data_IF_268835900589
#
_entry.id   IF_268835900589
#
_cell.length_a   1.000
_cell.length_b   1.000
_cell.length_c   1.000
_cell.angle_alpha   90.00
_cell.angle_beta   90.00
_cell.angle_gamma   90.00
#
_symmetry.space_group_name_H-M   'P 1'
#
loop_
_entity.id
_entity.type
_entity.pdbx_description
1 polymer ?
#
# COMPACT_ATOMS: atom_id res chain seq x y z
N UNK A 1 29.06 -29.84 -39.87
CA UNK A 1 27.95 -29.84 -41.31
C UNK A 1 26.36 -30.89 -40.74
N UNK A 2 25.37 -30.06 -41.19
CA UNK A 2 23.91 -31.12 -40.52
C UNK A 2 23.26 -30.90 -39.15
N UNK A 3 22.08 -30.85 -39.22
CA UNK A 3 21.37 -30.01 -38.66
C UNK A 3 20.58 -29.60 -37.72
N UNK A 4 20.67 -29.18 -36.46
CA UNK A 4 19.34 -28.72 -35.84
C UNK A 4 18.73 -27.66 -35.80
N UNK A 5 17.46 -28.35 -36.40
CA UNK A 5 16.60 -27.40 -36.73
C UNK A 5 14.78 -28.56 -37.20
N UNK A 6 13.63 -28.22 -36.71
CA UNK A 6 12.54 -29.04 -37.33
C UNK A 6 11.90 -30.00 -35.82
N UNK A 7 12.25 -30.05 -34.58
CA UNK A 7 11.77 -30.94 -33.29
C UNK A 7 11.46 -29.73 -32.33
N UNK A 8 10.10 -28.83 -32.57
CA UNK A 8 9.37 -28.00 -31.91
C UNK A 8 8.33 -27.29 -32.48
N UNK A 9 7.65 -28.51 -33.24
CA UNK A 9 6.60 -27.45 -34.26
C UNK A 9 5.36 -28.86 -33.62
N UNK A 10 5.17 -29.40 -32.78
CA UNK A 10 3.96 -30.79 -33.01
C UNK A 10 3.74 -31.47 -31.81
N UNK A 11 3.12 -30.17 -30.74
CA UNK A 11 2.35 -30.22 -29.45
C UNK A 11 1.54 -29.16 -29.65
N UNK A 12 1.47 -28.11 -30.88
CA UNK A 12 0.32 -27.13 -31.07
C UNK A 12 -0.64 -27.42 -32.46
N UNK A 13 -1.20 -28.27 -32.33
CA UNK A 13 -2.37 -28.99 -33.17
C UNK A 13 -3.45 -29.51 -32.91
N UNK A 14 -3.73 -29.94 -31.17
CA UNK A 14 -5.03 -30.38 -31.36
C UNK A 14 -6.02 -29.72 -29.77
N UNK A 15 -5.88 -28.69 -29.77
CA UNK A 15 -6.69 -27.77 -29.25
C UNK A 15 -7.14 -26.24 -30.08
N UNK A 16 -7.61 -26.37 -31.27
CA UNK A 16 -8.02 -25.52 -32.01
C UNK A 16 -9.76 -25.85 -31.79
N UNK A 17 -10.49 -24.06 -31.47
CA UNK A 17 -11.41 -23.91 -31.86
C UNK A 17 -12.36 -23.54 -29.96
N UNK A 18 -11.09 -24.07 -29.25
CA UNK A 18 -12.12 -24.20 -27.89
C UNK A 18 -11.01 -23.50 -26.87
N UNK A 19 -9.70 -23.13 -27.12
CA UNK A 19 -9.03 -22.08 -26.41
C UNK A 19 -8.44 -21.18 -26.79
N UNK A 20 -9.02 -20.13 -27.87
CA UNK A 20 -8.97 -18.57 -28.51
C UNK A 20 -9.42 -17.79 -27.35
N UNK A 21 -9.62 -18.34 -26.03
CA UNK A 21 -10.49 -17.04 -24.93
C UNK A 21 -9.53 -17.29 -23.56
N UNK A 22 -8.36 -18.01 -23.65
CA UNK A 22 -7.60 -18.40 -22.47
C UNK A 22 -6.27 -18.12 -22.25
N UNK A 23 -5.59 -17.22 -23.55
CA UNK A 23 -4.27 -16.71 -23.32
C UNK A 23 -4.26 -15.00 -23.97
N UNK A 24 -5.27 -14.62 -23.16
CA UNK A 24 -5.42 -12.85 -22.88
C UNK A 24 -3.83 -12.82 -21.91
N UNK A 25 -3.48 -11.24 -22.55
CA UNK A 25 -2.24 -10.49 -21.45
C UNK A 25 -3.38 -10.08 -20.34
N UNK A 26 -4.12 -11.05 -19.64
CA UNK A 26 -4.42 -10.66 -18.11
C UNK A 26 -3.84 -11.53 -17.16
N UNK A 27 -3.49 -12.46 -17.17
CA UNK A 27 -2.45 -13.59 -16.56
C UNK A 27 -1.10 -13.53 -15.92
N UNK A 28 -1.07 -13.07 -14.48
CA UNK A 28 -0.04 -12.08 -14.24
C UNK A 28 1.01 -13.96 -13.08
N UNK A 29 2.14 -14.22 -13.32
CA UNK A 29 2.69 -14.96 -12.74
C UNK A 29 4.26 -14.75 -12.36
N UNK A 30 4.56 -15.12 -10.51
CA UNK A 30 5.72 -14.58 -10.41
C UNK A 30 6.28 -16.12 -9.73
N UNK A 31 7.66 -16.19 -10.06
CA UNK A 31 8.36 -17.22 -8.95
C UNK A 31 9.16 -16.36 -8.02
N UNK A 32 9.35 -17.57 -7.06
CA UNK A 32 10.10 -17.58 -5.85
C UNK A 32 9.43 -15.94 -5.07
N UNK A 33 8.02 -16.22 -5.27
CA UNK A 33 6.83 -15.08 -4.78
C UNK A 33 5.93 -15.71 -3.72
N UNK A 34 5.30 -15.11 -2.62
CA UNK A 34 4.04 -15.42 -2.40
C UNK A 34 3.30 -14.36 -1.68
N UNK A 35 2.02 -14.38 -1.79
CA UNK A 35 1.17 -13.51 -0.89
C UNK A 35 1.13 -13.60 0.54
N UNK A 36 1.51 -13.43 1.20
CA UNK A 36 1.52 -13.64 2.82
C UNK A 36 -0.09 -13.30 3.47
N UNK A 37 -0.67 -13.68 4.60
CA UNK A 37 -1.06 -13.09 5.09
C UNK A 37 -2.70 -12.81 4.71
N UNK A 38 -2.90 -13.38 3.60
CA UNK A 38 -3.93 -13.33 2.65
C UNK A 38 -4.66 -14.67 2.43
N UNK A 39 -3.80 -15.81 2.70
CA UNK A 39 -4.69 -17.11 2.73
C UNK A 39 -5.74 -17.36 3.56
N UNK A 40 -6.70 -17.55 2.80
CA UNK A 40 -7.89 -17.90 3.71
C UNK A 40 -7.96 -19.59 3.27
N UNK A 41 -7.44 -20.14 2.65
CA UNK A 41 -7.69 -21.66 2.27
C UNK A 41 -6.41 -22.49 1.94
N UNK A 42 -5.83 -23.47 2.66
CA UNK A 42 -4.94 -24.53 2.43
C UNK A 42 -5.05 -25.74 1.79
N UNK A 43 -4.88 -26.49 1.14
CA UNK A 43 -5.02 -27.75 0.78
C UNK A 43 -4.16 -28.17 -0.15
N UNK A 44 -3.76 -29.73 -0.08
CA UNK A 44 -3.24 -30.33 -1.24
C UNK A 44 -3.55 -30.47 -2.61
N UNK A 45 -2.72 -30.39 -3.92
CA UNK A 45 -3.31 -30.54 -5.30
C UNK A 45 -2.25 -31.45 -5.99
N UNK A 46 -2.32 -31.99 -7.25
CA UNK A 46 -2.10 -32.61 -8.00
C UNK A 46 -0.61 -31.77 -8.71
N UNK A 47 -1.19 -30.26 -9.03
CA UNK A 47 -0.28 -29.37 -9.76
C UNK A 47 -0.82 -27.95 -9.48
N UNK A 48 -0.38 -26.65 -10.13
CA UNK A 48 -0.06 -25.35 -9.64
C UNK A 48 -1.89 -25.37 -10.87
N UNK A 49 -2.17 -25.72 -12.11
CA UNK A 49 -3.56 -25.72 -12.80
C UNK A 49 -4.30 -26.65 -11.76
N UNK A 50 -4.63 -27.77 -10.84
CA UNK A 50 -5.15 -27.89 -10.17
C UNK A 50 -5.99 -26.70 -8.71
N UNK A 51 -5.00 -26.04 -8.55
CA UNK A 51 -5.14 -25.15 -7.31
C UNK A 51 -5.60 -23.72 -8.28
N UNK A 52 -5.25 -23.64 -9.74
CA UNK A 52 -5.79 -22.37 -10.27
C UNK A 52 -7.24 -22.60 -10.70
N UNK A 53 -7.66 -24.00 -11.11
CA UNK A 53 -8.79 -24.39 -11.24
C UNK A 53 -9.69 -24.21 -9.86
N UNK A 54 -9.34 -24.23 -8.54
CA UNK A 54 -10.11 -24.29 -6.97
C UNK A 54 -9.98 -23.16 -7.18
N UNK A 55 -9.34 -22.14 -6.88
CA UNK A 55 -9.35 -20.79 -7.16
C UNK A 55 -10.18 -20.28 -8.11
N UNK A 56 -10.77 -20.61 -9.60
CA UNK A 56 -11.06 -19.98 -10.37
C UNK A 56 -12.88 -20.47 -9.85
N UNK A 57 -13.00 -21.05 -9.22
CA UNK A 57 -14.20 -21.73 -9.04
C UNK A 57 -14.68 -21.15 -7.53
N UNK A 58 -13.62 -20.63 -6.33
CA UNK A 58 -14.36 -20.58 -5.14
C UNK A 58 -13.94 -18.41 -5.36
N UNK A 59 -15.30 -17.62 -5.28
CA UNK A 59 -15.71 -16.55 -5.85
C UNK A 59 -14.98 -15.86 -4.34
N UNK A 60 -14.40 -16.22 -3.57
CA UNK A 60 -13.03 -15.69 -2.29
C UNK A 60 -12.02 -15.41 -3.11
N UNK A 61 -11.50 -16.47 -3.83
CA UNK A 61 -10.10 -16.42 -4.28
C UNK A 61 -9.79 -15.15 -5.46
N UNK A 62 -8.76 -14.70 -5.18
CA UNK A 62 -8.60 -13.37 -5.69
C UNK A 62 -7.10 -13.98 -6.24
N UNK A 63 -5.94 -14.63 -5.48
CA UNK A 63 -4.90 -15.28 -6.20
C UNK A 63 -4.49 -16.33 -5.34
N UNK A 64 -3.40 -17.40 -5.81
CA UNK A 64 -2.47 -18.32 -5.09
C UNK A 64 -1.41 -18.31 -5.14
N UNK A 65 -0.92 -19.06 -3.94
CA UNK A 65 0.31 -19.33 -3.78
C UNK A 65 0.69 -21.07 -4.28
N UNK A 66 1.70 -21.76 -4.62
CA UNK A 66 1.77 -22.93 -5.24
C UNK A 66 3.44 -23.31 -4.96
N UNK A 67 3.62 -24.42 -3.68
CA UNK A 67 4.68 -25.32 -3.70
C UNK A 67 4.54 -26.13 -4.76
N UNK A 68 5.60 -26.53 -5.31
CA UNK A 68 5.94 -27.42 -6.49
C UNK A 68 6.34 -28.68 -6.07
N UNK A 69 7.08 -28.27 -4.81
CA UNK A 69 7.77 -29.86 -3.80
C UNK A 69 7.18 -30.60 -2.99
N UNK A 70 5.90 -29.99 -2.19
CA UNK A 70 5.05 -30.22 -1.21
C UNK A 70 3.76 -30.33 -2.15
N UNK A 71 3.32 -29.81 -2.93
CA UNK A 71 1.98 -29.97 -3.67
C UNK A 71 1.04 -29.25 -2.95
N UNK A 72 1.70 -27.63 -2.63
CA UNK A 72 0.79 -27.07 -1.35
C UNK A 72 0.08 -26.31 -2.10
N UNK A 73 -1.14 -26.13 -1.92
CA UNK A 73 -1.83 -24.93 -2.61
C UNK A 73 -2.89 -24.07 -1.70
N UNK A 74 -2.23 -22.44 -1.42
CA UNK A 74 -3.03 -21.96 -0.81
C UNK A 74 -3.84 -21.04 -1.48
N UNK A 75 -5.14 -20.90 -0.98
CA UNK A 75 -6.19 -19.65 -2.13
C UNK A 75 -5.94 -18.48 -1.09
N UNK A 76 -5.34 -17.25 -1.91
CA UNK A 76 -5.97 -16.01 -1.19
C UNK A 76 -7.08 -15.17 -2.08
N UNK A 77 -7.55 -14.42 -0.62
CA UNK A 77 -8.25 -13.07 -1.06
C UNK A 77 -8.09 -12.33 -1.60
N UNK A 78 -7.01 -11.90 -1.86
CA UNK A 78 -6.25 -10.43 -2.71
C UNK A 78 -5.51 -10.78 -3.16
N UNK A 79 -5.21 -9.77 -4.30
CA UNK A 79 -3.84 -9.75 -5.57
C UNK A 79 -2.79 -8.96 -4.78
N UNK A 80 -1.70 -9.18 -5.38
CA UNK A 80 -0.48 -8.18 -5.19
C UNK A 80 -0.44 -6.98 -5.85
N UNK A 81 -1.47 -6.35 -6.43
CA UNK A 81 -2.28 -4.96 -6.23
C UNK A 81 -2.75 -4.49 -5.37
N UNK A 82 -3.70 -5.57 -4.97
CA UNK A 82 -4.08 -4.94 -3.44
C UNK A 82 -3.36 -5.17 -2.38
N UNK A 83 -2.02 -5.85 -2.09
CA UNK A 83 -1.42 -6.16 -1.17
C UNK A 83 -0.05 -6.16 -1.23
N UNK A 84 0.55 -5.12 -2.22
CA UNK A 84 1.76 -5.08 -2.31
C UNK A 84 2.91 -5.09 -1.48
N UNK A 85 2.88 -5.04 -0.46
CA UNK A 85 3.98 -5.34 0.63
C UNK A 85 3.64 -6.29 1.23
N UNK A 86 2.97 -7.12 1.27
CA UNK A 86 2.59 -8.87 1.84
C UNK A 86 2.88 -9.48 0.30
N UNK A 87 3.11 -9.41 -0.45
CA UNK A 87 3.94 -9.50 -1.85
C UNK A 87 5.21 -9.77 -1.96
N UNK A 88 5.51 -10.91 -1.05
CA UNK A 88 7.21 -11.52 -0.54
C UNK A 88 8.20 -12.21 -1.18
N UNK A 89 9.36 -12.50 -1.27
CA UNK A 89 10.10 -12.86 -1.64
C UNK A 89 10.32 -14.53 -0.91
N UNK A 90 9.98 -15.75 -1.48
CA UNK A 90 9.84 -17.17 -0.85
C UNK A 90 10.54 -18.22 -2.31
N UNK A 91 11.75 -18.76 -1.80
CA UNK A 91 11.98 -19.39 -2.74
C UNK A 91 11.19 -21.24 -2.72
N UNK A 92 10.99 -21.44 -4.08
CA UNK A 92 10.51 -22.65 -4.29
C UNK A 92 9.13 -22.34 -4.15
N UNK A 93 8.28 -21.07 -4.37
CA UNK A 93 7.05 -21.51 -4.37
C UNK A 93 6.81 -20.21 -5.76
N UNK A 94 5.57 -20.57 -6.31
CA UNK A 94 5.18 -19.88 -7.30
C UNK A 94 3.33 -19.07 -7.07
N UNK A 95 3.55 -17.60 -7.51
CA UNK A 95 2.42 -16.77 -7.43
C UNK A 95 1.50 -16.95 -8.27
N UNK A 96 0.63 -17.04 -8.85
CA UNK A 96 -0.54 -17.17 -9.80
C UNK A 96 -1.47 -16.28 -9.10
N UNK A 97 -2.30 -14.89 -10.18
CA UNK A 97 -2.73 -14.02 -10.32
C UNK A 97 -4.08 -14.24 -11.80
N UNK A 98 -5.00 -14.20 -11.92
CA UNK A 98 -5.84 -14.16 -12.89
C UNK A 98 -6.92 -12.94 -12.93
N UNK A 99 -7.38 -12.24 -13.92
CA UNK A 99 -8.19 -11.23 -13.59
C UNK A 99 -9.90 -11.96 -14.15
N UNK A 100 -10.67 -12.38 -12.35
CA UNK A 100 -11.91 -12.27 -12.35
C UNK A 100 -12.30 -10.70 -12.60
N UNK A 101 -13.49 -10.96 -12.99
CA UNK A 101 -14.05 -9.28 -13.70
C UNK A 101 -14.68 -8.99 -12.31
N UNK A 102 -13.59 -8.73 -11.44
CA UNK A 102 -14.29 -7.68 -10.20
C UNK A 102 -13.37 -6.41 -10.44
N UNK A 103 -13.34 -5.41 -11.38
CA UNK A 103 -13.42 -4.43 -11.27
C UNK A 103 -14.24 -4.05 -9.86
N UNK A 104 -13.41 -4.28 -8.98
CA UNK A 104 -13.91 -4.01 -7.65
C UNK A 104 -12.51 -3.34 -6.38
N UNK A 105 -12.39 -1.61 -6.92
CA UNK A 105 -11.85 -1.10 -5.86
C UNK A 105 -11.97 -1.73 -4.16
N UNK A 106 -11.02 -2.11 -3.21
CA UNK A 106 -10.62 -2.45 -2.51
C UNK A 106 -11.76 -2.11 -1.29
N UNK A 107 -12.49 -1.52 -1.33
CA UNK A 107 -13.51 -0.46 -0.57
C UNK A 107 -12.60 0.85 -0.42
N UNK A 108 -11.58 0.80 -0.52
CA UNK A 108 -10.80 1.93 -0.40
C UNK A 108 -11.36 3.42 -1.33
N UNK A 109 -11.63 3.94 -0.31
CA UNK A 109 -12.37 5.82 -0.22
C UNK A 109 -11.43 6.54 0.50
N UNK A 110 -11.70 7.94 -0.12
CA UNK A 110 -11.18 8.83 0.30
C UNK A 110 -12.19 9.25 1.69
N UNK A 111 -11.70 9.86 2.35
CA UNK A 111 -11.69 10.25 3.94
C UNK A 111 -11.49 11.63 4.06
N UNK A 112 -12.39 12.06 4.51
CA UNK A 112 -12.46 13.70 4.31
C UNK A 112 -11.68 13.98 6.31
N UNK A 113 -10.60 14.47 6.28
CA UNK A 113 -9.70 14.67 7.33
C UNK A 113 -10.10 16.58 7.70
N UNK A 114 -10.98 17.22 6.42
CA UNK A 114 -10.64 18.55 6.66
C UNK A 114 -11.90 18.72 7.85
N UNK A 115 -10.56 19.83 8.37
CA UNK A 115 -11.81 20.60 10.02
C UNK A 115 -11.62 19.77 10.87
N UNK A 116 -10.41 18.28 10.58
CA UNK A 116 -10.44 17.72 12.20
C UNK A 116 -9.30 18.06 12.73
N UNK A 117 -9.19 17.88 14.21
CA UNK A 117 -8.19 18.42 15.57
C UNK A 117 -7.00 17.97 14.87
N UNK A 118 -6.23 19.18 14.61
CA UNK A 118 -4.99 18.85 14.55
C UNK A 118 -3.92 19.56 15.36
N UNK A 119 -2.96 19.34 15.47
CA UNK A 119 -2.06 18.95 16.30
C UNK A 119 -0.47 19.58 15.85
N UNK A 120 0.28 20.23 16.48
CA UNK A 120 1.76 19.92 16.02
C UNK A 120 2.94 20.35 16.94
N UNK A 121 4.26 20.30 17.12
CA UNK A 121 5.65 20.30 17.79
C UNK A 121 5.47 21.52 18.78
N UNK A 122 5.21 22.49 17.53
CA UNK A 122 5.30 24.04 17.62
C UNK A 122 4.58 24.62 16.42
N UNK A 123 4.91 26.03 16.55
CA UNK A 123 3.63 26.97 15.99
C UNK A 123 4.61 27.53 15.16
N UNK A 124 5.05 28.04 13.55
CA UNK A 124 6.14 29.11 13.14
C UNK A 124 5.43 30.19 13.23
N UNK A 125 4.39 31.24 14.06
CA UNK A 125 3.67 32.49 13.79
C UNK A 125 2.26 31.34 13.94
N UNK A 126 1.32 32.16 12.96
CA UNK A 126 0.59 31.97 12.99
C UNK A 126 -0.09 29.94 11.69
N UNK A 127 1.30 29.69 11.43
CA UNK A 127 0.93 28.50 10.55
C UNK A 127 0.87 27.53 11.36
N UNK A 128 -0.57 27.21 11.86
CA UNK A 128 -0.99 26.07 12.83
C UNK A 128 -1.15 25.21 12.24
N UNK A 129 -1.05 23.57 12.73
CA UNK A 129 -1.39 22.46 12.38
C UNK A 129 -2.65 22.25 11.56
N UNK A 130 -3.45 22.75 11.79
CA UNK A 130 -4.99 22.92 11.54
C UNK A 130 -5.02 23.29 9.28
N UNK A 131 -4.00 24.12 9.03
CA UNK A 131 -3.66 24.16 7.85
C UNK A 131 -3.70 23.25 7.13
N UNK A 132 -2.71 22.17 7.41
CA UNK A 132 -2.92 20.82 6.86
C UNK A 132 -3.84 19.88 6.59
N UNK A 133 -4.81 20.24 7.06
CA UNK A 133 -6.56 19.98 7.04
C UNK A 133 -7.83 20.83 6.82
N UNK A 134 -7.04 21.80 5.99
CA UNK A 134 -7.61 22.99 5.63
C UNK A 134 -8.84 22.46 4.39
N UNK A 135 -8.55 21.65 3.63
CA UNK A 135 -9.36 21.76 2.39
C UNK A 135 -8.27 22.08 1.46
N UNK A 136 -7.68 23.08 1.49
CA UNK A 136 -6.96 24.06 0.50
C UNK A 136 -6.13 23.20 -0.26
N UNK A 137 -6.03 22.98 -1.58
CA UNK A 137 -4.92 22.76 -2.37
C UNK A 137 -4.02 23.88 -2.66
N UNK A 138 -3.83 25.07 -2.39
CA UNK A 138 -2.49 25.43 -2.28
C UNK A 138 -1.49 25.15 -1.86
N UNK A 139 -0.25 25.16 -2.11
CA UNK A 139 1.12 25.25 -1.98
C UNK A 139 2.00 26.08 -1.46
N UNK A 140 1.13 27.37 -1.06
CA UNK A 140 1.75 29.05 -0.37
C UNK A 140 2.15 28.92 0.75
N UNK A 141 2.69 29.68 1.01
CA UNK A 141 3.56 29.58 2.63
C UNK A 141 2.26 29.47 3.53
N UNK A 142 0.77 30.76 3.24
CA UNK A 142 0.34 30.87 4.08
C UNK A 142 -0.88 29.69 4.37
N UNK A 143 -0.53 28.95 3.67
CA UNK A 143 -1.47 27.73 3.32
C UNK A 143 -0.98 26.06 3.92
N UNK A 144 0.30 26.49 4.62
CA UNK A 144 0.88 25.04 4.77
C UNK A 144 1.12 25.55 6.58
N UNK A 145 0.83 24.18 7.09
CA UNK A 145 1.56 23.91 8.58
C UNK A 145 2.91 24.14 8.55
N UNK A 146 3.35 24.58 9.69
CA UNK A 146 5.05 25.33 9.99
C UNK A 146 4.89 25.04 11.39
N UNK A 147 6.28 23.78 11.76
CA UNK A 147 6.72 23.91 12.80
C UNK A 147 8.32 25.06 13.35
N UNK A 148 8.84 25.24 14.28
CA UNK A 148 9.77 25.67 14.21
C UNK A 148 10.86 24.85 13.60
N UNK A 149 12.38 25.77 13.64
CA UNK A 149 13.33 24.59 13.45
C UNK A 149 13.87 23.92 14.78
N UNK A 150 13.30 22.72 15.15
CA UNK A 150 13.74 22.03 16.20
C UNK A 150 13.80 20.46 15.93
N UNK A 151 14.35 19.76 17.07
CA UNK A 151 14.14 18.51 17.24
C UNK A 151 13.19 17.93 16.64
N UNK A 152 12.86 16.76 16.30
CA UNK A 152 12.11 15.69 15.81
C UNK A 152 11.02 16.47 15.69
N UNK A 153 10.72 17.81 14.63
CA UNK A 153 9.36 17.96 14.45
C UNK A 153 8.02 17.48 14.58
N UNK A 154 7.24 17.07 15.24
CA UNK A 154 6.09 16.49 14.39
C UNK A 154 4.74 17.38 14.41
N UNK A 155 3.53 16.52 13.46
CA UNK A 155 2.33 17.15 13.05
C UNK A 155 1.39 15.97 13.24
N UNK A 156 0.10 15.97 14.23
CA UNK A 156 -0.57 14.93 14.40
C UNK A 156 -2.27 15.54 14.11
N UNK A 157 -3.30 14.54 13.65
CA UNK A 157 -4.70 14.60 13.46
C UNK A 157 -5.38 13.59 14.34
N UNK A 158 -6.15 13.86 14.68
CA UNK A 158 -7.18 13.13 15.70
C UNK A 158 -8.34 13.24 14.55
N UNK A 159 -8.67 11.63 14.41
CA UNK A 159 -9.52 11.23 13.21
C UNK A 159 -11.00 11.39 13.98
N UNK A 160 -11.34 11.72 15.34
CA UNK A 160 -12.23 11.09 16.40
C UNK A 160 -12.44 9.29 16.64
N UNK A 161 -12.31 8.49 15.84
CA UNK A 161 -12.58 7.25 16.29
C UNK A 161 -11.51 6.58 15.14
N UNK A 162 -11.66 5.24 15.26
CA UNK A 162 -10.94 4.37 14.51
C UNK A 162 -10.99 4.56 13.15
N UNK A 163 -10.00 4.51 12.08
CA UNK A 163 -10.36 4.16 11.15
C UNK A 163 -9.29 3.00 10.53
N UNK A 164 -9.60 2.80 9.35
CA UNK A 164 -8.38 1.57 8.86
C UNK A 164 -7.49 2.19 7.62
N UNK A 165 -6.73 2.79 8.41
CA UNK A 165 -6.00 3.88 6.94
C UNK A 165 -4.81 2.81 6.08
N UNK A 166 -5.12 3.01 4.59
CA UNK A 166 -4.89 2.27 3.64
C UNK A 166 -3.98 2.95 2.63
N UNK A 167 -4.14 4.32 2.55
CA UNK A 167 -2.95 5.30 1.51
C UNK A 167 -3.32 6.84 2.58
N UNK A 168 -1.97 7.44 3.07
CA UNK A 168 -1.67 8.01 3.52
C UNK A 168 -0.96 9.38 1.98
N UNK A 169 -1.72 11.14 1.58
CA UNK A 169 -0.75 12.07 0.75
C UNK A 169 -0.51 13.19 1.48
N UNK A 170 0.65 13.51 1.22
CA UNK A 170 1.01 14.92 2.10
C UNK A 170 0.86 15.79 0.30
N UNK A 171 0.49 17.17 0.58
CA UNK A 171 1.02 17.89 -0.55
C UNK A 171 1.93 18.87 0.29
N UNK A 172 2.86 18.59 -0.66
CA UNK A 172 4.01 19.44 0.16
C UNK A 172 4.41 20.83 -0.61
N UNK A 173 5.15 21.96 0.11
CA UNK A 173 5.20 23.10 -0.17
C UNK A 173 6.21 23.54 -1.65
N UNK A 174 5.73 24.62 -1.99
CA UNK A 174 6.02 24.93 -3.66
C UNK A 174 7.44 25.59 -3.19
N UNK A 175 8.49 25.26 -4.45
CA UNK A 175 9.51 26.61 -4.34
C UNK A 175 10.63 25.26 -3.68
N UNK A 176 11.80 26.07 -3.25
CA UNK A 176 13.36 25.57 -2.94
C UNK A 176 12.99 24.49 -1.31
N UNK A 177 11.97 25.12 -0.70
CA UNK A 177 11.61 24.70 0.77
C UNK A 177 10.80 23.62 0.40
N UNK A 178 10.17 22.37 -0.61
CA UNK A 178 9.95 21.47 -0.89
C UNK A 178 10.94 20.78 -0.11
N UNK A 179 12.51 21.02 -0.06
CA UNK A 179 13.48 19.60 0.43
C UNK A 179 12.85 19.44 1.91
N UNK A 180 12.75 20.44 2.54
CA UNK A 180 12.69 20.18 4.04
C UNK A 180 11.61 18.87 4.50
N UNK A 181 10.51 18.63 3.65
CA UNK A 181 10.31 17.20 3.85
C UNK A 181 10.67 16.11 3.71
N UNK A 182 12.29 15.94 2.94
CA UNK A 182 12.84 15.00 3.24
C UNK A 182 14.05 14.48 4.80
N UNK A 183 12.82 13.27 5.04
CA UNK A 183 13.42 12.40 5.85
C UNK A 183 11.80 12.21 6.65
N UNK A 184 10.85 12.74 6.33
CA UNK A 184 9.40 12.73 6.98
C UNK A 184 8.70 11.05 6.52
N UNK A 185 8.72 10.52 8.06
CA UNK A 185 7.90 9.36 8.54
C UNK A 185 6.08 9.48 8.57
N UNK A 186 5.33 9.22 7.50
CA UNK A 186 4.15 8.86 8.16
C UNK A 186 3.96 7.67 9.19
N UNK A 187 2.89 8.03 10.16
CA UNK A 187 2.69 7.22 10.87
C UNK A 187 1.23 7.27 11.41
N UNK A 188 0.70 6.07 11.95
CA UNK A 188 -0.93 5.68 11.81
C UNK A 188 -1.29 4.78 13.16
N UNK A 189 -1.87 5.01 13.89
CA UNK A 189 -2.41 4.39 15.08
C UNK A 189 -3.50 4.72 16.23
N UNK A 190 -3.42 4.48 17.56
CA UNK A 190 -4.20 4.69 18.20
C UNK A 190 -3.40 5.88 19.72
N UNK A 191 -2.07 5.41 19.19
CA UNK A 191 -1.17 6.04 20.31
C UNK A 191 -0.75 7.93 20.46
N UNK A 192 -1.34 8.55 21.37
CA UNK A 192 -0.66 9.65 21.28
C UNK A 192 0.50 10.27 21.32
N UNK A 193 1.57 9.38 21.28
CA UNK A 193 3.25 9.37 20.92
C UNK A 193 3.14 8.86 19.70
N UNK A 194 3.43 10.21 19.04
CA UNK A 194 3.56 10.12 17.39
C UNK A 194 4.51 8.59 17.50
N UNK A 195 5.77 8.19 17.75
CA UNK A 195 6.81 7.85 17.57
C UNK A 195 6.32 6.07 17.88
N UNK A 196 4.97 5.83 18.68
CA UNK A 196 4.84 4.65 19.80
C UNK A 196 3.63 4.59 18.44
N UNK A 197 3.38 4.82 17.25
CA UNK A 197 2.99 4.54 16.21
C UNK A 197 3.45 3.88 14.63
N UNK A 198 2.94 2.42 14.06
CA UNK A 198 3.64 1.70 13.19
C UNK A 198 3.90 2.85 11.85
N UNK A 199 4.68 2.72 11.36
CA UNK A 199 4.78 3.37 9.89
C UNK A 199 4.25 3.54 9.00
N UNK A 200 3.71 4.17 7.77
CA UNK A 200 3.07 4.08 6.55
C UNK A 200 4.75 4.41 5.48
N UNK A 201 4.49 3.09 5.14
CA UNK A 201 5.21 3.22 3.88
C UNK A 201 7.14 3.66 4.34
N UNK A 202 8.17 4.08 3.41
CA UNK A 202 8.87 4.40 4.12
C UNK A 202 9.08 6.07 4.16
N UNK A 203 10.36 5.98 4.91
CA UNK A 203 10.39 7.85 4.90
C UNK A 203 10.58 8.34 3.67
N UNK A 204 10.50 9.89 3.38
CA UNK A 204 10.28 10.41 2.09
C UNK A 204 11.87 10.31 1.65
N UNK A 205 12.01 10.00 0.75
CA UNK A 205 13.42 10.25 0.21
C UNK A 205 13.95 11.67 -0.50
N UNK A 206 14.95 12.47 -0.67
CA UNK A 206 15.24 13.53 -1.98
C UNK A 206 14.50 14.08 -2.42
N UNK A 207 14.71 12.61 -3.44
CA UNK A 207 13.98 12.94 -5.04
C UNK A 207 12.02 12.42 -4.54
N UNK A 208 11.52 12.49 -3.82
CA UNK A 208 10.18 12.24 -3.74
C UNK A 208 9.99 13.94 -2.93
N UNK A 209 10.94 14.77 -2.13
CA UNK A 209 10.37 15.74 -1.81
C UNK A 209 11.27 17.05 -2.37
N UNK A 210 11.49 16.39 -4.02
CA UNK A 210 12.08 17.86 -4.61
C UNK A 210 10.74 18.20 -5.69
N UNK A 211 10.30 17.12 -6.48
CA UNK A 211 9.12 18.55 -7.07
C UNK A 211 8.49 19.14 -6.33
N UNK A 212 8.82 20.79 -6.32
CA UNK A 212 7.67 22.06 -5.90
C UNK A 212 5.87 21.40 -6.08
N UNK A 213 5.74 21.29 -4.72
CA UNK A 213 4.68 21.43 -4.73
C UNK A 213 3.65 20.39 -4.85
N UNK A 214 4.52 19.09 -4.85
CA UNK A 214 4.26 17.82 -5.03
C UNK A 214 3.26 17.09 -4.31
N UNK A 215 2.97 15.92 -4.51
CA UNK A 215 2.15 15.35 -3.57
C UNK A 215 2.87 13.82 -3.55
N UNK A 216 3.43 13.53 -2.41
CA UNK A 216 3.79 12.11 -1.84
C UNK A 216 2.85 11.28 -1.32
N UNK A 217 2.26 10.07 -1.98
CA UNK A 217 1.93 9.03 -1.51
C UNK A 217 2.70 8.04 -0.59
N UNK A 218 1.77 7.48 0.55
CA UNK A 218 2.19 6.47 1.48
C UNK A 218 1.20 5.37 1.55
N UNK A 219 1.88 4.26 1.04
CA UNK A 219 0.52 3.20 1.69
C UNK A 219 0.99 2.71 2.65
N UNK A 220 -0.20 2.25 3.87
CA UNK A 220 0.30 1.70 5.13
C UNK A 220 -0.37 0.59 4.94
N UNK A 221 1.12 -0.54 4.67
CA UNK A 221 0.70 -1.50 4.28
C UNK A 221 1.40 -3.18 4.82
N UNK A 222 0.63 -3.77 5.90
CA UNK A 222 -0.60 -3.66 5.62
C UNK A 222 -1.36 -2.21 6.26
N UNK A 223 -2.84 -2.43 5.55
CA UNK A 223 -3.69 -1.66 6.41
C UNK A 223 -3.86 -1.09 8.03
N UNK A 224 -3.47 -0.37 8.32
CA UNK A 224 -3.47 0.21 9.68
C UNK A 224 -4.27 0.57 10.55
N UNK A 225 -5.42 0.15 11.56
CA UNK A 225 -5.84 0.56 12.72
C UNK A 225 -5.58 2.00 13.16
N UNK A 226 -6.14 2.84 13.36
CA UNK A 226 -5.81 4.07 13.35
C UNK A 226 -6.84 4.97 14.03
N UNK A 227 -6.25 6.10 14.91
CA UNK A 227 -7.43 7.30 15.42
C UNK A 227 -6.29 8.50 15.00
N UNK A 228 -4.97 8.23 15.32
CA UNK A 228 -3.70 9.51 14.60
C UNK A 228 -3.28 9.41 13.65
N UNK A 229 -3.20 9.69 12.68
CA UNK A 229 -2.72 10.01 11.79
C UNK A 229 -1.32 11.10 11.90
N UNK A 230 -0.24 10.84 11.84
CA UNK A 230 0.72 11.68 12.31
C UNK A 230 2.03 11.81 11.00
N UNK A 231 2.62 12.85 10.87
CA UNK A 231 4.15 12.95 10.25
C UNK A 231 5.71 13.65 11.15
N UNK A 232 5.99 12.99 10.91
CA UNK A 232 6.88 13.52 12.00
C UNK A 232 8.69 13.50 10.92
N UNK A 233 9.55 14.51 11.87
CA UNK A 233 11.16 14.54 10.94
C UNK A 233 11.86 13.69 11.94
N UNK A 234 12.25 12.36 12.04
CA UNK A 234 13.76 12.06 13.46
C UNK A 234 14.92 13.09 13.15
N UNK A 235 14.55 13.87 12.85
CA UNK A 235 16.56 14.63 13.17
C UNK A 235 16.17 16.37 13.96
N UNK A 236 16.83 17.18 13.36
CA UNK A 236 17.04 18.40 13.70
C UNK A 236 16.18 18.97 12.37
N UNK A 237 14.88 19.74 11.94
CA UNK A 237 14.38 20.05 10.56
C UNK A 237 13.14 21.12 10.93
N UNK A 238 12.62 21.83 9.97
CA UNK A 238 11.03 21.87 10.08
C UNK A 238 10.28 21.31 9.40
N UNK A 239 9.13 21.04 10.14
CA UNK A 239 8.46 20.31 9.22
C UNK A 239 7.22 21.30 8.51
N UNK A 240 6.60 20.86 7.46
CA UNK A 240 5.47 21.74 6.76
C UNK A 240 5.00 20.55 6.05
N UNK A 241 3.73 20.81 5.96
CA UNK A 241 2.51 20.04 5.42
C UNK A 241 1.61 21.34 4.59
N UNK A 242 1.28 20.96 3.60
CA UNK A 242 0.03 22.04 2.92
C UNK A 242 -1.37 21.17 3.12
N UNK A 243 -1.38 20.18 2.81
CA UNK A 243 -2.67 19.37 2.96
C UNK A 243 -2.29 18.08 3.09
N UNK A 244 -2.72 17.05 4.44
CA UNK A 244 -3.06 15.53 4.27
C UNK A 244 -4.02 14.85 4.24
N UNK A 245 -4.24 14.33 2.88
CA UNK A 245 -5.33 13.40 2.68
C UNK A 245 -5.23 11.91 3.03
N UNK A 246 -6.15 11.22 3.13
CA UNK A 246 -6.45 9.72 3.57
C UNK A 246 -7.34 8.89 2.34
N UNK A 247 -7.52 7.85 2.50
CA UNK A 247 -7.79 6.79 2.12
C UNK A 247 -7.83 5.96 2.98
N UNK A 248 -9.04 4.61 3.21
CA UNK A 248 -9.58 4.00 4.33
C UNK A 248 -9.99 3.01 3.49
N UNK A 249 -10.22 1.48 4.45
CA UNK A 249 -11.11 0.63 3.68
C UNK A 249 -11.80 0.27 5.07
N UNK A 250 -13.11 -0.20 5.04
CA UNK A 250 -14.02 -0.39 5.77
C UNK A 250 -13.26 -1.42 6.68
N UNK A 251 -13.10 -0.94 8.09
CA UNK A 251 -13.17 -1.44 9.46
C UNK A 251 -12.78 -2.48 9.95
N UNK A 252 -13.76 -3.40 9.12
CA UNK A 252 -14.24 -4.63 9.73
C UNK A 252 -13.42 -5.52 8.50
N UNK A 253 -12.73 -4.91 7.88
CA UNK A 253 -11.75 -5.84 6.95
C UNK A 253 -9.89 -5.52 7.31
N UNK A 254 -10.25 -4.68 8.31
CA UNK A 254 -8.82 -4.49 8.49
C UNK A 254 -7.92 -5.15 9.75
N UNK A 255 -6.67 -5.07 9.17
CA UNK A 255 -5.87 -6.36 9.80
C UNK A 255 -5.71 -5.98 11.21
N UNK A 256 -6.35 -7.25 11.94
CA UNK A 256 -5.82 -7.45 13.23
C UNK A 256 -4.55 -6.54 13.97
N UNK A 257 -4.41 -6.24 15.03
CA UNK A 257 -3.33 -6.06 15.84
C UNK A 257 -2.74 -7.39 15.91
N UNK A 258 -1.27 -7.35 15.53
CA UNK A 258 -0.81 -9.01 15.65
C UNK A 258 -0.25 -8.59 17.14
N UNK A 259 -0.85 -9.34 18.05
CA UNK A 259 -0.45 -9.15 19.57
C UNK A 259 1.00 -10.04 19.28
N UNK A 260 2.11 -9.43 19.34
CA UNK A 260 3.43 -10.06 19.62
C UNK A 260 2.63 -10.74 20.87
N UNK A 261 3.37 -11.95 21.26
CA UNK A 261 3.76 -12.89 21.87
C UNK A 261 5.24 -12.94 22.18
#
# INVERSE_FOLDING_TARGET
MSPAGIFLILLVKSCHAQCRHWLTPEFHFASNRILQGHVFQTKTVSSAVGCGRDCSMDQQCASFNYNASSHLCELNNKTRLQSPCTFVEKQGVFYFEGKKTSAGADGSRAFSIVGQPAQQSSNYTNWFAGKAVDGSSSTTKNYCSHTLDEQAPWWRVDLGEDHCISKVRILNRAGSTSRRLTGAVVRAGDNTTVTNNPTCGSPVTAAQAKPSGGTIEFDCCPELRARYISVDIPSKSILQLCEVTVEEIPIDHCPGKSSGE
#
